data_IF_108130052428
#
_entry.id   IF_108130052428
#
_cell.length_a   1.000
_cell.length_b   1.000
_cell.length_c   1.000
_cell.angle_alpha   90.00
_cell.angle_beta   90.00
_cell.angle_gamma   90.00
#
_symmetry.space_group_name_H-M   'P 1'
#
loop_
_entity.id
_entity.type
_entity.pdbx_description
1 polymer ?
#
# COMPACT_ATOMS: atom_id res chain seq x y z
N UNK A 1 13.75 -54.40 6.66
CA UNK A 1 12.57 -53.63 7.62
C UNK A 1 12.83 -52.18 8.14
N UNK A 2 12.49 -51.40 6.86
CA UNK A 2 12.64 -49.98 7.34
C UNK A 2 11.46 -48.81 7.55
N UNK A 3 11.08 -48.83 8.29
CA UNK A 3 9.79 -48.11 8.48
C UNK A 3 10.54 -46.26 8.04
N UNK A 4 10.33 -46.33 7.34
CA UNK A 4 10.05 -44.35 6.86
C UNK A 4 8.92 -43.87 6.80
N UNK A 5 9.21 -43.69 7.94
CA UNK A 5 7.67 -42.75 8.82
C UNK A 5 8.07 -41.25 8.21
N UNK A 6 7.31 -41.21 6.90
CA UNK A 6 7.33 -39.71 6.48
C UNK A 6 5.98 -39.15 7.67
N UNK A 7 6.54 -38.87 8.73
CA UNK A 7 6.24 -37.59 8.94
C UNK A 7 5.98 -36.52 8.06
N UNK A 8 4.98 -36.64 7.04
CA UNK A 8 4.35 -35.91 6.53
C UNK A 8 4.08 -34.23 7.45
N UNK A 9 5.11 -33.66 7.34
CA UNK A 9 4.72 -32.19 7.34
C UNK A 9 3.74 -31.73 7.36
N UNK A 10 2.23 -31.39 8.24
CA UNK A 10 1.27 -31.13 8.43
C UNK A 10 1.72 -29.26 8.75
N UNK A 11 2.31 -29.31 7.70
CA UNK A 11 2.31 -27.22 7.63
C UNK A 11 0.96 -27.46 7.92
N UNK A 12 0.21 -26.61 8.82
CA UNK A 12 -0.80 -26.12 9.13
C UNK A 12 -1.26 -25.02 7.95
N UNK A 13 -1.84 -25.98 7.04
CA UNK A 13 -2.36 -25.30 5.53
C UNK A 13 -3.06 -23.65 6.20
N UNK A 14 -4.01 -24.11 6.80
CA UNK A 14 -5.09 -22.68 7.09
C UNK A 14 -4.02 -21.54 7.71
N UNK A 15 -3.02 -21.73 8.72
CA UNK A 15 -2.07 -21.03 9.15
C UNK A 15 -1.44 -20.41 7.97
N UNK A 16 -0.77 -20.55 6.74
CA UNK A 16 0.00 -20.25 6.27
C UNK A 16 -1.15 -18.87 5.03
N UNK A 17 -2.09 -20.08 4.98
CA UNK A 17 -3.44 -19.23 4.33
C UNK A 17 -3.29 -18.31 5.09
N UNK A 18 -3.83 -18.04 6.30
CA UNK A 18 -4.65 -16.73 6.76
C UNK A 18 -3.21 -15.72 7.20
N UNK A 19 -2.33 -15.89 7.29
CA UNK A 19 -0.71 -14.74 7.31
C UNK A 19 -0.88 -14.35 6.09
N UNK A 20 -1.23 -15.11 4.71
CA UNK A 20 -0.76 -14.89 3.58
C UNK A 20 -2.27 -13.58 2.83
N UNK A 21 -3.22 -13.86 3.50
CA UNK A 21 -4.38 -13.02 3.56
C UNK A 21 -4.21 -11.80 3.70
N UNK A 22 -3.87 -11.64 5.29
CA UNK A 22 -3.07 -10.87 5.83
C UNK A 22 -2.50 -9.50 5.37
N UNK A 23 -1.58 -9.67 4.61
CA UNK A 23 -0.85 -9.11 3.67
C UNK A 23 -1.86 -8.26 2.27
N UNK A 24 -2.26 -8.93 2.01
CA UNK A 24 -3.81 -8.39 0.93
C UNK A 24 -4.62 -7.48 1.61
N UNK A 25 -5.28 -7.95 3.10
CA UNK A 25 -5.74 -7.17 3.52
C UNK A 25 -5.47 -5.95 4.08
N UNK A 26 -4.01 -5.90 4.66
CA UNK A 26 -3.10 -4.65 5.09
C UNK A 26 -2.77 -4.06 3.84
N UNK A 27 -2.46 -4.32 2.61
CA UNK A 27 -2.28 -3.73 1.53
C UNK A 27 -3.23 -2.79 0.84
N UNK A 28 -4.58 -3.75 1.00
CA UNK A 28 -5.93 -2.58 1.00
C UNK A 28 -5.91 -1.10 1.42
N UNK A 29 -5.70 -2.02 2.35
CA UNK A 29 -5.72 -0.37 3.98
C UNK A 29 -5.17 0.51 3.55
N UNK A 30 -4.08 -0.06 3.51
CA UNK A 30 -2.96 1.44 3.13
C UNK A 30 -3.38 1.76 1.63
N UNK A 31 -3.51 1.18 0.15
CA UNK A 31 -4.23 1.70 -0.70
C UNK A 31 -5.05 2.57 -0.46
N UNK A 32 -6.02 2.40 0.47
CA UNK A 32 -7.52 3.02 0.71
C UNK A 32 -7.04 4.28 1.56
N UNK A 33 -6.09 4.58 2.22
CA UNK A 33 -5.10 5.49 3.04
C UNK A 33 -4.27 6.64 2.05
N UNK A 34 -3.80 6.12 0.90
CA UNK A 34 -2.68 6.07 0.17
C UNK A 34 -4.02 6.96 -0.67
N UNK A 35 -4.80 6.80 -1.13
CA UNK A 35 -5.94 6.98 -1.95
C UNK A 35 -7.05 8.22 -1.75
N UNK A 36 -7.52 8.21 0.10
CA UNK A 36 -7.63 9.08 0.49
C UNK A 36 -6.98 10.38 0.59
N UNK A 37 -5.75 10.53 1.48
CA UNK A 37 -4.59 11.64 0.76
C UNK A 37 -4.36 12.06 -0.24
N UNK A 38 -3.95 11.12 -1.50
CA UNK A 38 -4.18 11.58 -2.70
C UNK A 38 -5.10 12.55 -3.37
N UNK A 39 -6.29 12.06 -2.66
CA UNK A 39 -7.48 12.71 -3.28
C UNK A 39 -7.26 14.61 -2.78
N UNK A 40 -7.26 14.53 -1.25
CA UNK A 40 -6.93 15.43 -0.26
C UNK A 40 -5.61 16.52 -1.13
N UNK A 41 -4.93 15.48 -1.45
CA UNK A 41 -3.81 16.51 -2.16
C UNK A 41 -4.35 17.17 -3.53
N UNK A 42 -4.96 16.13 -4.82
CA UNK A 42 -5.67 16.49 -5.36
C UNK A 42 -6.07 18.03 -5.54
N UNK A 43 -7.33 17.44 -4.75
CA UNK A 43 -8.41 19.00 -4.49
C UNK A 43 -8.10 20.36 -4.32
N UNK A 44 -6.43 19.86 -3.44
CA UNK A 44 -6.13 21.09 -2.31
C UNK A 44 -4.86 21.80 -2.65
N UNK A 45 -4.03 21.05 -3.63
CA UNK A 45 -2.93 21.45 -4.25
C UNK A 45 -3.03 21.00 -6.01
N UNK A 46 -3.08 20.05 -6.40
CA UNK A 46 -2.60 19.81 -7.67
C UNK A 46 -4.11 20.55 -8.92
N UNK A 47 -5.15 20.27 -8.19
CA UNK A 47 -6.54 20.91 -9.21
C UNK A 47 -5.69 22.27 -9.74
N UNK A 48 -5.32 23.40 -8.66
CA UNK A 48 -5.03 24.73 -8.32
C UNK A 48 -3.20 24.92 -9.27
N UNK A 49 -2.25 24.01 -9.17
CA UNK A 49 -0.98 23.78 -9.46
C UNK A 49 -0.84 24.78 -11.23
N UNK A 50 -1.53 25.04 -11.51
CA UNK A 50 -0.92 25.82 -12.59
C UNK A 50 -1.56 27.64 -12.09
N UNK A 51 -2.34 27.52 -11.53
CA UNK A 51 -2.56 29.07 -11.11
C UNK A 51 -1.55 29.18 -9.63
N UNK A 52 -1.45 28.27 -9.08
CA UNK A 52 -0.18 28.62 -8.09
C UNK A 52 0.87 28.89 -8.51
N UNK A 53 1.07 28.54 -10.02
CA UNK A 53 2.89 28.70 -10.34
C UNK A 53 2.56 30.19 -10.99
N UNK A 54 1.43 31.11 -11.32
CA UNK A 54 1.57 32.24 -12.11
C UNK A 54 1.58 33.10 -10.57
N UNK A 55 0.81 32.68 -9.51
CA UNK A 55 0.83 34.24 -8.84
C UNK A 55 2.38 33.68 -7.46
N UNK A 56 3.06 34.29 -6.95
CA UNK A 56 4.03 33.93 -5.97
C UNK A 56 3.29 33.97 -4.93
N UNK A 57 2.05 34.57 -4.68
CA UNK A 57 1.65 35.15 -3.29
C UNK A 57 0.65 33.74 -3.30
N UNK A 58 0.25 33.70 -1.72
CA UNK A 58 -0.61 32.88 -0.84
C UNK A 58 -2.03 32.79 -1.83
N UNK A 59 -2.46 32.15 -2.80
CA UNK A 59 -3.48 31.77 -3.03
C UNK A 59 -5.07 31.56 -2.57
N UNK A 60 -5.50 32.14 -2.25
CA UNK A 60 -6.80 32.17 -1.43
C UNK A 60 -7.64 31.36 -2.74
N UNK A 61 -8.33 30.40 -2.27
CA UNK A 61 -9.47 29.66 -3.23
C UNK A 61 -10.75 30.62 -2.94
N UNK A 62 -11.80 31.73 -3.71
CA UNK A 62 -12.59 31.75 -3.19
C UNK A 62 -13.34 32.13 -2.06
N UNK A 63 -13.80 30.38 -1.69
CA UNK A 63 -13.57 30.37 -0.03
C UNK A 63 -13.28 30.43 0.99
N UNK A 64 -12.07 31.27 0.53
CA UNK A 64 -11.03 32.14 1.59
C UNK A 64 -10.07 30.93 1.92
N UNK A 65 -10.01 29.34 1.25
CA UNK A 65 -8.80 28.72 1.72
C UNK A 65 -7.11 28.81 1.44
N UNK A 66 -6.81 28.72 1.86
CA UNK A 66 -5.39 28.70 2.08
C UNK A 66 -4.80 27.55 0.74
N UNK A 67 -4.74 27.42 -0.46
CA UNK A 67 -4.34 26.10 -1.07
C UNK A 67 -2.87 25.72 -1.30
N UNK A 68 -2.00 26.84 -1.10
CA UNK A 68 -0.26 26.55 -1.29
C UNK A 68 0.24 26.30 0.40
N UNK A 69 -0.06 26.83 1.34
CA UNK A 69 0.45 26.21 2.88
C UNK A 69 0.00 24.52 3.11
N UNK A 70 -1.58 24.43 2.97
CA UNK A 70 -1.91 23.36 3.09
C UNK A 70 -1.92 21.98 2.02
N UNK A 71 -1.69 22.35 1.25
CA UNK A 71 -1.98 21.27 0.01
C UNK A 71 -1.21 20.26 -0.01
N UNK A 72 0.20 20.61 -0.65
CA UNK A 72 1.33 19.89 -0.54
C UNK A 72 1.52 18.79 0.78
N UNK A 73 0.98 18.85 1.89
CA UNK A 73 1.77 18.25 3.30
C UNK A 73 0.70 16.86 2.72
N UNK A 74 -0.03 16.97 2.05
CA UNK A 74 -0.65 15.68 1.97
C UNK A 74 -0.05 14.49 0.98
N UNK A 75 0.97 15.05 -0.15
CA UNK A 75 2.14 14.36 -0.69
C UNK A 75 2.18 13.15 -0.13
N UNK A 76 3.37 13.76 0.96
CA UNK A 76 4.21 12.84 1.92
C UNK A 76 3.26 11.77 2.59
N UNK A 77 2.25 11.63 3.24
CA UNK A 77 1.50 10.84 3.80
C UNK A 77 0.93 10.14 2.64
N UNK A 78 0.45 10.43 1.83
CA UNK A 78 -0.51 9.51 0.59
C UNK A 78 0.93 8.76 -0.06
N UNK A 79 2.05 9.23 -0.41
CA UNK A 79 3.16 8.14 -1.24
C UNK A 79 3.56 7.47 -0.14
N UNK A 80 3.90 7.68 1.32
CA UNK A 80 4.09 6.63 2.31
C UNK A 80 3.53 5.62 2.75
N UNK A 81 2.01 5.54 2.57
CA UNK A 81 1.13 4.70 2.03
C UNK A 81 0.87 4.27 1.31
N UNK A 82 1.05 3.68 -0.01
CA UNK A 82 1.04 3.67 -1.34
C UNK A 82 2.40 2.69 -1.23
N UNK A 83 3.38 3.29 -0.86
CA UNK A 83 4.95 2.39 -0.43
C UNK A 83 4.80 1.64 0.09
N UNK A 84 4.10 1.67 1.69
CA UNK A 84 3.55 0.79 2.26
C UNK A 84 2.91 -0.72 1.51
N UNK A 85 1.74 -0.28 0.97
CA UNK A 85 0.94 -0.77 0.30
C UNK A 85 1.61 -1.83 -0.88
N UNK A 86 2.67 -1.00 -1.33
CA UNK A 86 3.32 -2.04 -2.29
C UNK A 86 4.24 -2.93 -1.65
N UNK A 87 4.77 -2.21 -0.75
CA UNK A 87 5.71 -3.66 -0.11
C UNK A 87 4.72 -4.50 0.50
N UNK A 88 3.56 -4.81 0.90
CA UNK A 88 2.77 -5.68 1.44
C UNK A 88 2.41 -6.91 0.52
N UNK A 89 2.15 -6.30 -0.84
CA UNK A 89 1.93 -6.97 -2.07
C UNK A 89 2.89 -7.96 -1.99
N UNK A 90 4.41 -6.81 -2.46
CA UNK A 90 5.85 -7.74 -2.64
C UNK A 90 6.06 -8.75 -1.91
N UNK A 91 5.80 -8.80 -0.25
CA UNK A 91 5.91 -9.88 0.12
C UNK A 91 4.59 -10.89 0.62
N UNK A 92 3.84 -10.53 -0.04
CA UNK A 92 2.49 -12.08 -0.31
C UNK A 92 2.93 -12.27 -1.69
N UNK A 93 3.43 -12.00 -2.41
CA UNK A 93 4.23 -12.35 -3.59
C UNK A 93 5.06 -13.20 -3.65
N UNK A 94 6.11 -13.02 -3.00
CA UNK A 94 7.43 -13.90 -2.28
C UNK A 94 7.03 -14.99 -1.65
N UNK A 95 5.97 -14.69 -0.59
CA UNK A 95 5.88 -15.81 0.00
C UNK A 95 4.79 -16.93 -0.87
N UNK A 96 3.80 -16.59 -1.72
CA UNK A 96 3.44 -17.39 -3.01
C UNK A 96 4.44 -18.29 -3.59
N UNK A 97 5.54 -17.24 -4.06
CA UNK A 97 6.90 -18.52 -4.88
C UNK A 97 7.26 -18.98 -4.27
N UNK A 98 7.81 -18.99 -2.93
CA UNK A 98 8.49 -19.69 -2.09
C UNK A 98 7.93 -21.09 -1.96
N UNK A 99 6.42 -20.95 -1.57
CA UNK A 99 5.79 -22.22 -1.53
C UNK A 99 5.51 -23.01 -3.02
N UNK A 100 4.96 -22.43 -4.50
CA UNK A 100 5.17 -22.60 -4.98
C UNK A 100 6.44 -23.74 -5.56
N UNK A 101 7.69 -23.38 -5.25
CA UNK A 101 8.97 -23.72 -5.14
C UNK A 101 8.69 -24.76 -4.39
N UNK A 102 8.86 -25.00 -2.71
CA UNK A 102 8.58 -26.27 -2.31
C UNK A 102 7.56 -27.32 -2.57
N UNK A 103 6.71 -27.38 -3.44
CA UNK A 103 5.70 -28.31 -3.88
C UNK A 103 6.07 -28.97 -5.03
N UNK A 104 7.25 -28.17 -5.13
CA UNK A 104 7.50 -29.04 -7.06
C UNK A 104 8.74 -29.87 -6.54
N UNK A 105 9.38 -29.68 -5.53
CA UNK A 105 10.47 -30.47 -4.82
C UNK A 105 9.94 -32.20 -3.90
N UNK A 106 8.40 -31.69 -3.73
CA UNK A 106 7.71 -33.34 -2.99
C UNK A 106 7.11 -34.05 -4.04
#
# INVERSE_FOLDING_TARGET
>A
MGIFTKSKVTVNTSFTAKRRWSHLIIAIVHFGFAALFGFCFYGRFWAWREEIAQVETSFLTPDGSNVNSGGMVWALPSLVFACLGVIRIARYALLTNRISKAKQED
#
